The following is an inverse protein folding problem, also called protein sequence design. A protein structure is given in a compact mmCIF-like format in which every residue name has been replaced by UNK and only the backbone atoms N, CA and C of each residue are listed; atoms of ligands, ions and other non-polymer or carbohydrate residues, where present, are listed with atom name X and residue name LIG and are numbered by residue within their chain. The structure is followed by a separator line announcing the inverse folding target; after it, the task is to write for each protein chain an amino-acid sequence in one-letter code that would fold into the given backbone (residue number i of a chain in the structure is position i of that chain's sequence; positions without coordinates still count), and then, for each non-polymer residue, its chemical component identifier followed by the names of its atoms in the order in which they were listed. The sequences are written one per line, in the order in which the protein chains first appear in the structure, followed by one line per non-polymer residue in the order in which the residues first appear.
data_IF_456591368638
#
_entry.id   IF_456591368638
#
_cell.length_a   1.000
_cell.length_b   1.000
_cell.length_c   1.000
_cell.angle_alpha   90.00
_cell.angle_beta   90.00
_cell.angle_gamma   90.00
#
_symmetry.space_group_name_H-M   'P 1'
#
loop_
_entity.id
_entity.type
_entity.pdbx_description
1 polymer ?
#
# COMPACT_ATOMS: atom_id res chain seq x y z
N UNK A 1 4.60 10.01 7.51
CA UNK A 1 4.12 9.59 6.84
C UNK A 1 2.49 10.41 6.48
N UNK A 2 2.30 10.95 5.52
CA UNK A 2 1.12 12.02 4.65
C UNK A 2 0.18 10.92 3.85
N UNK A 3 -0.78 10.96 4.05
CA UNK A 3 -1.46 10.63 2.86
C UNK A 3 -2.36 11.59 1.96
N UNK A 4 -2.18 11.62 0.65
CA UNK A 4 -2.52 12.25 -0.45
C UNK A 4 -3.25 12.14 -1.20
N UNK A 5 -4.75 12.61 -1.06
CA UNK A 5 -5.23 11.75 -2.41
C UNK A 5 -5.71 12.74 -3.09
N UNK A 6 -5.59 12.65 -4.00
CA UNK A 6 -5.69 13.47 -5.43
C UNK A 6 -7.08 13.32 -5.99
N UNK A 7 -7.83 14.64 -6.16
CA UNK A 7 -9.21 14.56 -6.18
C UNK A 7 -9.24 15.49 -6.73
N UNK A 8 -11.01 15.32 -7.75
CA UNK A 8 -11.53 16.38 -8.64
C UNK A 8 -12.98 16.66 -8.64
N UNK A 9 -12.79 18.35 -7.37
CA UNK A 9 -14.01 18.77 -6.78
C UNK A 9 -15.30 18.51 -8.06
N UNK A 10 -14.56 19.09 -9.13
CA UNK A 10 -15.77 19.65 -10.31
C UNK A 10 -15.48 18.53 -11.43
N UNK A 11 -15.44 17.25 -11.31
CA UNK A 11 -15.55 15.95 -12.32
C UNK A 11 -16.49 16.18 -12.68
N UNK A 12 -16.83 15.80 -14.02
CA UNK A 12 -18.20 15.95 -14.75
C UNK A 12 -18.48 14.74 -14.80
N UNK A 13 -17.92 13.28 -14.60
CA UNK A 13 -17.86 12.06 -14.28
C UNK A 13 -18.94 11.39 -13.24
N UNK A 14 -20.25 10.99 -12.98
CA UNK A 14 -20.52 10.53 -11.48
C UNK A 14 -19.85 9.68 -11.27
N UNK A 15 -19.38 8.44 -12.22
CA UNK A 15 -18.43 7.29 -11.76
C UNK A 15 -16.82 7.70 -11.10
N UNK A 16 -16.26 8.91 -11.36
CA UNK A 16 -15.31 9.49 -10.97
C UNK A 16 -15.91 9.80 -9.48
N UNK A 17 -16.74 10.69 -9.30
CA UNK A 17 -17.32 11.44 -8.50
C UNK A 17 -17.31 9.73 -7.45
N UNK A 18 -18.11 8.87 -7.73
CA UNK A 18 -18.72 7.78 -6.64
C UNK A 18 -17.10 7.31 -5.90
N UNK A 19 -16.42 7.10 -6.77
CA UNK A 19 -14.89 6.26 -6.59
C UNK A 19 -14.34 7.39 -5.76
N UNK A 20 -13.81 8.61 -5.85
CA UNK A 20 -13.53 9.38 -4.97
C UNK A 20 -14.14 9.71 -3.92
N UNK A 21 -15.20 9.74 -3.46
CA UNK A 21 -16.18 9.48 -2.04
C UNK A 21 -16.46 8.32 -1.17
N UNK A 22 -15.81 6.87 -2.45
CA UNK A 22 -15.46 5.98 -1.69
C UNK A 22 -14.66 5.92 -0.90
N UNK A 23 -13.60 6.37 -1.40
CA UNK A 23 -11.65 6.39 -1.00
C UNK A 23 -12.16 6.96 0.41
N UNK A 24 -12.84 8.50 -0.35
CA UNK A 24 -12.99 9.32 1.27
C UNK A 24 -13.59 9.13 2.74
N UNK A 25 -14.44 8.43 2.53
CA UNK A 25 -15.62 7.49 3.42
C UNK A 25 -14.86 6.60 3.81
N UNK A 26 -13.72 5.83 3.50
CA UNK A 26 -13.48 4.97 3.42
C UNK A 26 -12.43 5.29 4.81
N UNK A 27 -11.18 6.25 4.23
CA UNK A 27 -10.22 6.42 4.99
C UNK A 27 -10.71 7.55 6.24
N UNK A 28 -11.91 8.36 6.33
CA UNK A 28 -12.47 8.63 7.34
C UNK A 28 -13.16 7.39 8.23
N UNK A 29 -13.42 6.59 7.60
CA UNK A 29 -13.94 5.50 8.68
C UNK A 29 -13.00 4.64 9.50
N UNK A 30 -11.82 4.33 8.52
CA UNK A 30 -10.64 4.16 9.43
C UNK A 30 -9.97 5.18 10.27
N UNK A 31 -10.52 6.27 10.29
CA UNK A 31 -10.11 7.61 11.00
C UNK A 31 -8.29 7.75 10.54
N UNK A 32 -7.92 7.52 9.16
CA UNK A 32 -6.50 7.74 8.29
C UNK A 32 -6.64 9.20 8.50
N UNK A 33 -5.55 9.72 9.04
CA UNK A 33 -5.58 11.13 8.25
C UNK A 33 -4.90 11.11 7.09
N UNK A 34 -5.47 12.34 6.23
CA UNK A 34 -5.41 12.36 4.61
C UNK A 34 -5.61 13.90 4.25
N UNK A 35 -4.91 14.27 3.52
CA UNK A 35 -4.57 15.53 3.05
C UNK A 35 -5.10 15.80 1.41
N UNK A 36 -6.88 16.37 1.39
CA UNK A 36 -7.54 16.17 0.00
C UNK A 36 -6.59 17.73 -0.77
N UNK A 37 -6.36 16.56 -2.05
CA UNK A 37 -5.71 17.44 -3.36
C UNK A 37 -6.34 17.85 -4.31
N UNK A 38 -7.48 18.81 -3.96
CA UNK A 38 -7.81 19.21 -5.60
C UNK A 38 -7.51 19.69 -6.57
N UNK A 39 -7.74 18.83 -7.77
CA UNK A 39 -6.86 18.91 -9.36
C UNK A 39 -7.53 19.67 -10.23
N UNK A 40 -9.07 19.57 -9.85
CA UNK A 40 -9.88 20.54 -10.65
C UNK A 40 -9.32 21.98 -10.66
N UNK A 41 -9.25 22.68 -9.75
CA UNK A 41 -8.92 24.01 -9.56
C UNK A 41 -7.57 24.50 -9.00
N UNK A 42 -6.63 23.56 -9.30
CA UNK A 42 -5.16 23.64 -8.68
C UNK A 42 -4.63 23.18 -9.58
N UNK A 43 -3.68 23.86 -10.65
CA UNK A 43 -3.20 23.26 -11.79
C UNK A 43 -1.80 22.34 -11.42
N UNK A 44 -1.16 23.31 -10.03
CA UNK A 44 0.06 22.54 -9.64
C UNK A 44 -0.44 21.05 -9.15
N UNK A 45 -1.46 20.88 -8.41
CA UNK A 45 -1.55 19.34 -7.90
C UNK A 45 -2.24 18.53 -9.36
N UNK A 46 -2.59 19.00 -10.00
CA UNK A 46 -3.14 18.16 -11.30
C UNK A 46 -1.94 17.86 -11.90
N UNK A 47 -0.42 18.36 -12.30
CA UNK A 47 0.47 18.82 -12.82
C UNK A 47 1.33 17.38 -12.21
N UNK A 48 1.49 17.41 -10.83
CA UNK A 48 2.44 16.48 -9.75
C UNK A 48 1.36 15.40 -10.01
N UNK A 49 0.08 15.28 -9.49
CA UNK A 49 -0.07 14.09 -9.99
C UNK A 49 0.32 13.39 -11.33
N UNK A 50 0.01 14.38 -12.36
CA UNK A 50 0.15 13.54 -13.63
C UNK A 50 1.46 13.18 -13.84
N UNK A 51 2.75 14.08 -13.03
CA UNK A 51 4.40 13.22 -13.17
C UNK A 51 4.94 12.32 -11.97
N UNK A 52 4.40 12.38 -10.93
CA UNK A 52 4.17 11.18 -10.60
C UNK A 52 3.45 9.83 -10.50
N UNK A 53 2.76 9.82 -10.88
CA UNK A 53 1.68 8.58 -11.06
C UNK A 53 3.23 7.76 -11.94
N UNK A 54 3.44 6.60 -11.62
CA UNK A 54 4.26 5.44 -12.20
C UNK A 54 3.65 5.35 -13.71
N UNK A 55 4.59 4.87 -14.95
CA UNK A 55 4.61 5.09 -16.15
C UNK A 55 3.31 3.48 -16.55
N UNK A 56 3.58 2.42 -15.72
CA UNK A 56 3.21 1.45 -15.60
C UNK A 56 1.96 1.16 -15.13
N UNK A 57 1.20 2.14 -15.04
CA UNK A 57 0.19 2.22 -14.05
C UNK A 57 -0.79 3.55 -14.64
N UNK A 58 -0.19 3.91 -15.45
CA UNK A 58 -1.06 5.15 -16.25
C UNK A 58 -1.72 4.39 -17.22
N UNK A 59 -2.75 4.83 -17.42
CA UNK A 59 -4.16 4.03 -18.42
C UNK A 59 -3.38 3.82 -19.98
N UNK A 60 -3.62 2.39 -21.11
CA UNK A 60 -2.99 2.91 -22.21
C UNK A 60 -3.32 3.63 -23.48
N UNK A 61 -4.56 4.29 -22.77
CA UNK A 61 -5.11 5.80 -23.28
C UNK A 61 -5.55 6.29 -22.22
N UNK A 62 -4.32 7.90 -22.59
CA UNK A 62 -5.40 8.56 -21.44
C UNK A 62 -4.31 9.24 -20.58
N UNK A 63 -4.65 10.17 -19.61
CA UNK A 63 -4.09 10.73 -18.59
C UNK A 63 -4.07 9.80 -17.18
N UNK A 64 -3.91 9.78 -16.07
CA UNK A 64 -4.02 9.40 -14.76
C UNK A 64 -5.38 10.57 -14.89
N UNK A 65 -6.78 9.59 -13.90
CA UNK A 65 -7.55 10.28 -13.48
C UNK A 65 -7.73 9.99 -11.84
N UNK A 66 -8.34 10.94 -11.13
CA UNK A 66 -8.11 11.12 -9.77
C UNK A 66 -10.06 9.95 -9.84
N UNK A 67 -9.64 9.42 -8.41
CA UNK A 67 -9.09 9.30 -7.10
C UNK A 67 -7.41 8.42 -7.45
N UNK A 68 -6.51 9.30 -6.99
CA UNK A 68 -4.95 8.82 -7.02
C UNK A 68 -4.54 8.90 -6.21
N UNK A 69 -3.57 8.25 -4.76
CA UNK A 69 -3.29 7.96 -3.74
C UNK A 69 -1.90 7.85 -3.62
N UNK A 70 -1.49 8.55 -2.53
CA UNK A 70 0.26 8.83 -2.50
C UNK A 70 0.45 8.64 -1.12
N UNK A 71 1.69 8.32 -0.32
CA UNK A 71 1.90 8.34 0.57
C UNK A 71 3.47 9.59 0.42
N UNK A 72 3.06 10.46 1.33
CA UNK A 72 4.14 11.36 0.88
C UNK A 72 4.22 11.73 -1.21
N UNK A 73 5.44 11.15 -1.35
CA UNK A 73 5.95 11.06 -2.79
C UNK A 73 5.78 9.42 -3.34
N UNK A 74 5.73 8.65 -2.44
CA UNK A 74 5.27 7.19 -3.00
C UNK A 74 4.07 7.07 -3.69
N UNK A 75 4.29 6.28 -4.62
CA UNK A 75 2.55 5.87 -5.25
C UNK A 75 2.07 4.78 -4.79
N UNK A 76 0.90 4.77 -4.19
CA UNK A 76 0.37 3.88 -3.22
C UNK A 76 -0.78 2.95 -4.12
N UNK A 77 -1.56 3.47 -5.23
CA UNK A 77 -2.22 3.35 -6.28
C UNK A 77 -3.88 4.13 -6.74
N UNK A 78 -4.01 4.00 -7.69
CA UNK A 78 -5.81 4.24 -8.16
C UNK A 78 -6.73 3.87 -7.09
N UNK A 79 -7.82 3.85 -8.02
CA UNK A 79 -9.29 3.94 -7.30
C UNK A 79 -9.15 2.10 -7.70
N UNK A 80 -8.94 1.08 -8.25
CA UNK A 80 -8.71 -0.24 -9.04
C UNK A 80 -8.10 -0.95 -8.01
N UNK A 81 -6.65 -0.30 -7.64
CA UNK A 81 -5.41 -1.13 -6.77
C UNK A 81 -6.35 -0.66 -4.80
N UNK A 82 -7.04 -0.01 -5.08
CA UNK A 82 -7.43 0.92 -3.46
C UNK A 82 -8.51 0.10 -3.59
N UNK A 83 -9.51 -0.77 -4.08
CA UNK A 83 -10.78 -1.32 -4.41
C UNK A 83 -10.19 -3.00 -4.11
N UNK A 84 -9.19 -3.41 -4.54
CA UNK A 84 -8.62 -4.97 -4.77
C UNK A 84 -7.74 -4.79 -3.12
N UNK A 85 -7.02 -3.66 -2.60
CA UNK A 85 -7.15 -4.18 -1.10
C UNK A 85 -7.41 -4.11 0.23
N UNK A 86 -9.08 -3.41 -0.32
CA UNK A 86 -10.08 -3.17 0.44
C UNK A 86 -10.79 -4.45 0.58
N UNK A 87 -10.90 -4.91 -0.46
CA UNK A 87 -11.40 -6.56 -0.47
C UNK A 87 -10.60 -7.41 0.61
N UNK A 88 -9.55 -7.37 -0.08
CA UNK A 88 -8.53 -7.93 0.55
C UNK A 88 -8.22 -7.73 2.03
N UNK A 89 -8.73 -6.84 2.87
CA UNK A 89 -8.48 -6.11 3.74
C UNK A 89 -7.09 -5.27 4.39
N UNK A 90 -5.93 -5.41 2.82
CA UNK A 90 -4.84 -5.26 3.08
C UNK A 90 -4.61 -3.60 2.69
N UNK A 91 -5.91 -2.52 3.31
CA UNK A 91 -5.79 -1.19 2.94
C UNK A 91 -4.64 -0.47 3.53
N UNK A 92 -3.99 -0.66 4.77
CA UNK A 92 -2.58 -0.24 5.52
C UNK A 92 -1.74 -0.41 5.17
N UNK A 93 -1.40 -1.81 4.36
CA UNK A 93 -0.43 -2.37 3.47
C UNK A 93 0.06 -1.32 2.25
N UNK A 94 -1.34 -1.35 1.48
CA UNK A 94 -1.41 -0.70 0.36
C UNK A 94 -1.24 1.33 0.72
N UNK A 95 -1.26 1.70 1.88
CA UNK A 95 -1.19 3.02 1.96
C UNK A 95 0.19 3.21 2.66
N UNK A 96 0.98 2.06 2.54
CA UNK A 96 2.18 1.89 3.59
C UNK A 96 1.92 2.38 4.90
N UNK A 97 1.29 2.37 5.45
CA UNK A 97 0.56 2.48 7.08
C UNK A 97 0.93 0.82 7.70
N UNK A 98 2.01 1.09 9.11
CA UNK A 98 1.76 0.21 9.64
C UNK A 98 0.25 -0.48 10.31
N UNK A 99 0.09 -1.53 10.20
CA UNK A 99 -1.52 -2.15 10.50
C UNK A 99 -1.94 -1.96 11.54
N UNK A 100 -3.12 -1.81 12.50
CA UNK A 100 -3.39 -1.52 13.61
C UNK A 100 -3.34 -2.39 14.86
N UNK A 101 -3.10 -2.60 15.84
CA UNK A 101 -2.98 -3.97 16.92
C UNK A 101 -4.38 -4.56 16.84
N UNK A 102 -4.03 -5.51 16.57
CA UNK A 102 -5.57 -6.14 16.32
C UNK A 102 -6.07 -6.54 15.21
N UNK A 103 -5.59 -6.18 14.08
CA UNK A 103 -6.46 -5.51 12.75
C UNK A 103 -5.71 -7.18 12.34
N UNK A 104 -6.55 -7.89 11.67
CA UNK A 104 -6.12 -9.24 10.54
C UNK A 104 -5.09 -8.70 9.81
N UNK A 105 -4.75 -7.83 9.66
CA UNK A 105 -3.05 -7.44 8.93
C UNK A 105 -2.51 -7.40 9.74
N UNK A 106 -2.16 -7.51 10.70
CA UNK A 106 -0.92 -7.30 12.00
C UNK A 106 -1.11 -8.89 12.84
N UNK A 107 -2.16 -9.78 12.49
CA UNK A 107 -1.95 -11.18 12.97
C UNK A 107 -1.50 -11.59 11.68
N UNK A 108 -1.43 -11.77 10.55
CA UNK A 108 -0.79 -12.42 10.00
C UNK A 108 0.74 -11.88 9.16
N UNK A 109 0.90 -10.91 9.60
CA UNK A 109 2.70 -10.03 9.73
C UNK A 109 3.36 -10.38 10.85
N UNK A 110 2.15 -11.11 12.32
CA UNK A 110 3.06 -11.25 13.61
C UNK A 110 2.92 -13.24 13.14
N UNK A 111 2.34 -13.60 12.57
CA UNK A 111 2.53 -15.14 12.00
C UNK A 111 3.40 -15.36 11.33
N UNK A 112 3.55 -14.18 9.97
CA UNK A 112 4.92 -14.41 8.64
C UNK A 112 6.13 -14.32 9.62
N UNK A 113 6.41 -13.30 10.30
CA UNK A 113 7.84 -12.87 11.18
C UNK A 113 7.96 -14.23 12.46
N UNK A 114 6.83 -14.76 12.57
CA UNK A 114 7.27 -16.01 13.36
C UNK A 114 7.86 -17.45 12.06
N UNK A 115 7.06 -17.40 11.36
CA UNK A 115 7.33 -18.80 10.32
C UNK A 115 8.79 -18.34 9.95
N UNK A 116 9.18 -16.98 9.50
CA UNK A 116 10.48 -16.68 9.31
C UNK A 116 11.66 -16.86 10.47
N UNK A 117 11.46 -16.27 11.16
CA UNK A 117 12.40 -16.50 12.75
C UNK A 117 12.31 -18.07 13.04
N UNK A 118 11.39 -18.89 12.85
CA UNK A 118 11.69 -20.72 12.73
C UNK A 118 11.96 -21.07 11.66
N UNK A 119 11.92 -20.73 10.63
CA UNK A 119 13.26 -20.79 9.34
C UNK A 119 14.28 -20.26 9.68
N UNK A 120 14.64 -19.43 10.15
CA UNK A 120 16.16 -18.96 10.56
C UNK A 120 16.88 -20.04 11.58
N UNK A 121 15.81 -20.15 12.63
CA UNK A 121 16.48 -20.74 13.83
C UNK A 121 16.90 -22.54 13.18
N UNK A 122 15.85 -23.01 12.47
CA UNK A 122 15.96 -24.53 11.80
C UNK A 122 17.35 -24.21 10.89
N UNK A 123 17.57 -23.56 10.26
CA UNK A 123 18.69 -23.47 9.21
C UNK A 123 19.85 -23.58 9.78
N UNK A 124 19.65 -22.25 10.93
CA UNK A 124 21.46 -22.51 12.14
C UNK A 124 21.66 -23.60 12.97
N UNK A 125 20.54 -24.86 13.37
CA UNK A 125 20.42 -26.00 13.90
C UNK A 125 20.91 -26.67 12.77
N UNK A 126 20.69 -26.97 11.66
CA UNK A 126 21.23 -28.32 10.63
C UNK A 126 22.46 -27.70 10.13
N UNK A 127 22.89 -26.39 9.87
CA UNK A 127 24.25 -26.26 9.51
C UNK A 127 25.24 -26.66 11.15
N UNK A 128 25.16 -26.22 12.23
CA UNK A 128 25.71 -26.84 13.44
C UNK A 128 25.90 -28.18 13.39
N UNK A 129 24.57 -29.04 13.13
CA UNK A 129 24.94 -30.15 13.17
C UNK A 129 25.74 -30.90 11.53
N UNK A 130 25.98 -30.52 10.97
CA UNK A 130 26.50 -30.26 9.50
C UNK A 130 28.38 -30.30 10.40
N UNK A 131 28.56 -29.04 10.93
CA UNK A 131 29.73 -29.17 11.29
C UNK A 131 30.46 -30.00 12.31
N UNK A 132 29.71 -30.28 13.44
CA UNK A 132 29.98 -31.58 13.92
C UNK A 132 29.82 -32.78 13.74
N UNK A 133 29.44 -33.23 12.44
CA UNK A 133 29.29 -34.22 11.86
C UNK A 133 30.80 -34.67 11.35
N UNK A 134 30.76 -33.30 10.37
CA UNK A 134 32.34 -33.14 9.58
C UNK A 134 33.59 -33.20 10.48
N UNK A 135 33.41 -32.86 11.61
CA UNK A 135 34.44 -32.64 12.74
C UNK A 135 34.79 -34.28 13.39
N UNK A 136 33.64 -34.71 13.30
CA UNK A 136 33.76 -36.00 13.84
C UNK A 136 34.42 -36.80 12.83
N UNK A 137 34.22 -37.33 11.64
CA UNK A 137 34.94 -37.98 10.60
C UNK A 137 36.18 -37.57 10.51
N UNK A 138 36.43 -36.31 10.78
CA UNK A 138 38.13 -36.01 10.69
C UNK A 138 39.26 -36.08 11.53
N UNK A 139 39.12 -37.05 13.14
CA UNK A 139 39.47 -37.88 13.84
C UNK A 139 39.56 -38.99 13.80
#
# INVERSE_FOLDING_TARGET
MVIKVFLASSSGSTAIKKKQQDVVAFLEALKVDYTPLDIACNEENRMWMRKNVPEDKKPSTGIPLPPQIFNEESYCGDYDTFFDAKEDNTVYAFLGLPPPPGSKQAHVEDEEEQDEEEAEVQEEEEEDLEETQEEEEAE
#
